data_IF_503604461597
#
_entry.id   IF_503604461597
#
_cell.length_a   1.000
_cell.length_b   1.000
_cell.length_c   1.000
_cell.angle_alpha   90.00
_cell.angle_beta   90.00
_cell.angle_gamma   90.00
#
_symmetry.space_group_name_H-M   'P 1'
#
loop_
_entity.id
_entity.type
_entity.pdbx_description
1 polymer ?
#
# COMPACT_ATOMS: atom_id res chain seq x y z
N UNK A 1 -46.40 5.29 2.61
CA UNK A 1 -44.99 4.40 2.99
C UNK A 1 -43.48 5.43 2.96
N UNK A 2 -42.97 5.46 3.78
CA UNK A 2 -41.75 6.88 3.74
C UNK A 2 -40.40 6.00 3.04
N UNK A 3 -40.23 6.25 1.87
CA UNK A 3 -38.90 5.44 1.72
C UNK A 3 -37.65 6.47 2.52
N UNK A 4 -36.97 5.76 3.38
CA UNK A 4 -35.47 5.87 4.08
C UNK A 4 -34.68 5.99 3.08
N UNK A 5 -33.92 7.69 2.85
CA UNK A 5 -32.85 7.68 1.80
C UNK A 5 -31.17 8.38 2.92
N UNK A 6 -30.48 7.83 3.23
CA UNK A 6 -29.42 8.35 3.72
C UNK A 6 -28.87 8.89 2.71
N UNK A 7 -28.06 10.08 2.67
CA UNK A 7 -27.88 11.00 1.85
C UNK A 7 -26.69 11.44 2.77
N UNK A 8 -26.24 10.83 3.08
CA UNK A 8 -24.80 11.81 3.87
C UNK A 8 -23.59 10.72 4.22
N UNK A 9 -22.98 11.47 3.81
CA UNK A 9 -20.92 10.45 3.66
C UNK A 9 -20.41 11.08 5.12
N UNK A 10 -21.20 10.88 6.50
CA UNK A 10 -20.51 11.42 7.75
C UNK A 10 -20.56 10.41 8.03
N UNK A 11 -18.77 10.06 8.39
CA UNK A 11 -18.33 9.37 9.80
C UNK A 11 -18.84 9.55 11.08
N UNK A 12 -19.33 8.42 11.50
CA UNK A 12 -19.86 8.65 12.81
C UNK A 12 -18.52 8.94 14.17
N UNK A 13 -18.99 9.80 14.94
CA UNK A 13 -17.97 10.83 15.90
C UNK A 13 -16.32 10.43 16.40
N UNK A 14 -17.38 8.65 16.71
CA UNK A 14 -15.92 8.25 17.61
C UNK A 14 -15.52 7.05 16.85
N UNK A 15 -15.58 6.89 15.73
CA UNK A 15 -14.33 6.02 15.18
C UNK A 15 -13.40 6.51 15.92
N UNK A 16 -12.58 5.50 16.20
CA UNK A 16 -10.92 5.48 17.13
C UNK A 16 -10.10 5.99 15.55
N UNK A 17 -9.51 6.95 15.27
CA UNK A 17 -8.83 6.66 13.94
C UNK A 17 -7.87 5.83 13.94
N UNK A 18 -7.78 5.20 13.12
CA UNK A 18 -6.46 3.93 12.99
C UNK A 18 -5.21 4.79 13.66
N UNK A 19 -4.28 4.31 14.09
CA UNK A 19 -3.13 4.78 14.71
C UNK A 19 -2.16 4.88 13.51
N UNK A 20 -2.04 5.16 12.32
CA UNK A 20 -1.27 5.36 10.87
C UNK A 20 -0.15 6.05 11.39
N UNK A 21 0.91 5.02 11.80
CA UNK A 21 2.13 5.28 12.44
C UNK A 21 2.42 5.16 11.33
N UNK A 22 3.10 6.55 9.95
CA UNK A 22 3.42 6.42 8.77
C UNK A 22 4.13 5.49 8.57
N UNK A 23 4.34 4.27 8.33
CA UNK A 23 5.11 3.32 7.66
C UNK A 23 5.83 3.88 6.59
N UNK A 24 7.29 3.61 6.77
CA UNK A 24 7.93 4.55 5.86
C UNK A 24 7.67 3.45 4.88
N UNK A 25 7.29 2.29 4.43
CA UNK A 25 7.16 1.32 3.16
C UNK A 25 5.74 1.26 3.50
N UNK A 26 4.91 1.32 2.75
CA UNK A 26 3.09 1.08 2.15
C UNK A 26 3.47 0.11 1.54
N UNK A 27 3.00 -1.02 0.97
CA UNK A 27 2.58 -2.24 0.13
C UNK A 27 1.09 -2.19 0.10
N UNK A 28 0.40 -2.04 -1.38
CA UNK A 28 -0.83 -1.75 -1.27
C UNK A 28 -0.86 -3.36 -2.31
N UNK A 29 -1.81 -3.72 -1.89
CA UNK A 29 -1.90 -5.43 -3.05
C UNK A 29 -3.46 -5.57 -3.30
N UNK A 30 -3.68 -5.28 -4.34
CA UNK A 30 -5.05 -5.29 -5.28
C UNK A 30 -5.83 -6.62 -5.08
N UNK A 31 -6.83 -6.68 -5.50
CA UNK A 31 -8.46 -7.19 -4.99
C UNK A 31 -7.29 -8.97 -5.28
N UNK A 32 -7.64 -10.15 -4.33
CA UNK A 32 -7.97 -11.17 -4.79
C UNK A 32 -6.11 -11.73 -4.81
N UNK A 33 -5.51 -10.78 -4.78
CA UNK A 33 -4.14 -11.19 -4.35
C UNK A 33 -3.33 -10.64 -3.37
N UNK A 34 -2.73 -11.66 -2.37
CA UNK A 34 -1.93 -11.52 -1.63
C UNK A 34 -0.98 -11.39 -2.04
N UNK A 35 0.06 -10.95 -1.21
CA UNK A 35 1.80 -10.99 -1.93
C UNK A 35 2.02 -12.21 -1.33
N UNK A 36 2.87 -12.64 -1.52
CA UNK A 36 3.51 -14.47 -0.90
C UNK A 36 4.52 -14.04 0.36
N UNK A 37 3.98 -14.78 1.37
CA UNK A 37 4.92 -14.58 2.28
C UNK A 37 6.30 -14.50 3.04
N UNK A 38 6.95 -15.17 1.34
CA UNK A 38 8.34 -15.31 1.12
C UNK A 38 8.76 -13.48 0.77
N UNK A 39 7.72 -13.17 -0.66
CA UNK A 39 7.61 -11.56 -1.35
C UNK A 39 7.96 -10.56 0.17
N UNK A 40 7.01 -10.60 1.25
CA UNK A 40 6.99 -9.83 2.07
C UNK A 40 8.12 -10.21 2.89
N UNK A 41 8.61 -11.08 3.41
CA UNK A 41 10.27 -11.25 4.52
C UNK A 41 10.82 -10.97 3.60
N UNK A 42 11.08 -10.97 2.28
CA UNK A 42 12.29 -10.63 1.59
C UNK A 42 12.42 -8.86 1.50
N UNK A 43 11.24 -8.43 1.20
CA UNK A 43 11.07 -7.10 1.67
C UNK A 43 11.21 -6.78 2.73
N UNK A 44 11.03 -7.07 4.08
CA UNK A 44 11.35 -6.65 5.49
C UNK A 44 12.94 -7.18 5.55
N UNK A 45 13.44 -7.60 4.89
CA UNK A 45 14.74 -7.91 4.66
C UNK A 45 15.28 -7.23 4.32
N UNK A 46 14.99 -6.44 2.99
CA UNK A 46 15.69 -5.28 2.42
C UNK A 46 15.70 -3.91 2.85
N UNK A 47 14.56 -3.68 3.69
CA UNK A 47 14.06 -2.94 4.44
C UNK A 47 14.90 -2.24 5.86
N UNK A 48 15.59 -2.94 6.12
CA UNK A 48 16.74 -3.27 7.25
C UNK A 48 16.26 -2.35 8.43
N UNK A 49 15.11 -3.24 8.79
CA UNK A 49 14.64 -2.45 10.23
C UNK A 49 13.15 -1.58 10.16
N UNK A 50 13.17 -1.04 8.77
CA UNK A 50 12.18 0.14 8.28
C UNK A 50 10.64 -0.10 8.46
N UNK A 51 9.95 -0.33 8.82
CA UNK A 51 8.29 -0.38 8.91
C UNK A 51 7.39 -0.45 7.52
N UNK A 52 7.34 -1.93 7.40
CA UNK A 52 6.56 -2.29 6.37
C UNK A 52 4.95 -2.62 6.33
N UNK A 53 4.41 -1.57 6.21
CA UNK A 53 3.03 -1.79 6.33
C UNK A 53 2.68 -2.73 5.20
N UNK A 54 1.37 -3.40 4.86
CA UNK A 54 0.79 -4.25 4.41
C UNK A 54 -0.42 -3.91 4.05
N UNK A 55 -1.54 -3.63 3.51
CA UNK A 55 -2.63 -3.53 3.20
C UNK A 55 -3.32 -4.12 1.55
N UNK A 56 -4.25 -3.80 1.78
CA UNK A 56 -5.30 -4.33 0.87
C UNK A 56 -5.79 -3.14 0.09
N UNK A 57 -5.94 -3.13 -1.44
CA UNK A 57 -6.49 -1.77 -2.07
C UNK A 57 -7.59 -1.30 -1.87
N UNK A 58 -8.25 -1.96 -1.42
CA UNK A 58 -9.87 -1.98 -0.99
C UNK A 58 -9.50 -1.41 0.33
N UNK A 59 -9.22 -1.72 1.24
CA UNK A 59 -8.97 -0.77 2.75
C UNK A 59 -8.33 0.38 2.53
N UNK A 60 -6.97 0.66 1.56
CA UNK A 60 -6.70 1.48 1.05
C UNK A 60 -6.97 2.83 0.50
N UNK A 61 -8.15 2.53 -0.34
CA UNK A 61 -9.32 3.21 -0.90
C UNK A 61 -10.27 3.62 0.16
N UNK A 62 -10.42 3.10 0.75
CA UNK A 62 -11.65 3.27 1.82
C UNK A 62 -10.84 3.69 3.17
N UNK A 63 -9.72 3.86 3.39
CA UNK A 63 -8.93 4.76 4.21
C UNK A 63 -8.67 6.25 3.53
N UNK A 64 -9.09 6.44 2.45
CA UNK A 64 -8.46 7.56 1.49
C UNK A 64 -7.36 8.03 0.92
N UNK A 65 -6.80 6.67 0.36
CA UNK A 65 -5.49 6.69 0.11
C UNK A 65 -4.34 7.10 1.19
N UNK A 66 -3.51 6.01 1.47
CA UNK A 66 -2.70 7.26 3.34
C UNK A 66 -1.57 6.81 2.27
N UNK A 67 -0.97 8.08 2.15
CA UNK A 67 0.59 7.95 1.46
C UNK A 67 2.05 7.27 2.95
N UNK A 68 2.73 6.89 2.10
CA UNK A 68 4.15 6.45 2.36
C UNK A 68 5.56 7.31 2.47
N UNK A 69 6.59 6.95 2.72
CA UNK A 69 7.63 7.51 2.12
C UNK A 69 7.65 6.69 0.84
N UNK A 70 7.73 5.58 0.73
CA UNK A 70 7.38 4.72 -0.46
C UNK A 70 6.30 3.98 -0.32
N UNK A 71 5.45 4.23 -1.75
CA UNK A 71 4.32 3.44 -1.95
C UNK A 71 4.41 2.63 -2.75
N UNK A 72 4.28 1.11 -2.50
CA UNK A 72 4.67 -0.01 -3.43
C UNK A 72 3.27 -0.24 -4.20
N UNK A 73 2.93 -0.65 -5.00
CA UNK A 73 1.72 -1.75 -5.94
C UNK A 73 1.79 -2.69 -6.30
N UNK A 74 1.14 -4.00 -6.16
CA UNK A 74 1.14 -5.16 -6.43
C UNK A 74 -0.29 -5.41 -7.29
N UNK A 75 -0.64 -5.51 -8.26
CA UNK A 75 -1.69 -6.00 -8.84
C UNK A 75 -2.70 -5.19 -8.60
N UNK A 76 -2.46 -4.06 -8.46
CA UNK A 76 -3.52 -2.82 -8.88
C UNK A 76 -4.94 -3.24 -9.80
N UNK A 77 -5.67 -2.86 -9.59
CA UNK A 77 -6.83 -2.71 -10.71
C UNK A 77 -6.67 -1.31 -11.35
N UNK A 78 -5.99 -0.72 -10.91
CA UNK A 78 -5.87 0.65 -11.44
C UNK A 78 -4.56 0.98 -11.26
N UNK A 79 -4.31 1.84 -12.40
CA UNK A 79 -2.25 2.26 -12.36
C UNK A 79 -3.26 3.43 -11.12
N UNK A 80 -2.36 3.51 -9.99
CA UNK A 80 -2.04 4.56 -8.97
C UNK A 80 -0.92 5.62 -9.49
N UNK A 81 -0.99 7.54 -9.87
CA UNK A 81 0.08 7.83 -9.88
C UNK A 81 1.23 8.72 -8.70
N UNK A 82 0.12 8.04 -7.74
CA UNK A 82 1.18 8.16 -6.32
C UNK A 82 2.00 6.90 -6.17
N UNK A 83 1.92 6.12 -7.24
CA UNK A 83 2.98 4.89 -6.68
C UNK A 83 4.61 5.37 -6.33
N UNK A 84 5.07 4.82 -6.42
CA UNK A 84 6.87 4.92 -6.19
C UNK A 84 6.87 3.83 -6.85
N UNK A 85 6.49 2.83 -7.19
CA UNK A 85 6.56 1.42 -8.00
C UNK A 85 5.84 0.65 -8.03
N UNK A 86 4.73 0.33 -9.11
CA UNK A 86 3.95 -0.51 -9.18
C UNK A 86 4.54 -1.94 -10.18
N UNK A 87 3.50 -3.54 -10.26
CA UNK A 87 3.58 -3.98 -11.02
C UNK A 87 2.73 -5.51 -10.91
N UNK A 88 2.45 -6.32 -11.65
CA UNK A 88 1.25 -7.00 -11.59
C UNK A 88 2.50 -8.67 -11.08
N UNK A 89 2.10 -9.41 -10.38
CA UNK A 89 2.78 -10.94 -10.52
C UNK A 89 2.32 -11.97 -11.46
N UNK A 90 3.22 -12.86 -11.97
CA UNK A 90 4.30 -13.22 -11.61
C UNK A 90 6.06 -11.95 -11.81
N UNK A 91 6.39 -11.49 -10.92
CA UNK A 91 7.42 -10.41 -11.24
C UNK A 91 8.39 -10.78 -12.05
N UNK A 92 8.67 -10.28 -13.34
CA UNK A 92 9.67 -10.48 -13.99
C UNK A 92 11.00 -9.82 -13.46
N UNK A 93 12.26 -10.16 -14.14
CA UNK A 93 13.20 -9.20 -13.52
C UNK A 93 13.91 -8.22 -13.88
N UNK A 94 13.57 -7.60 -14.69
CA UNK A 94 13.02 -6.14 -15.31
C UNK A 94 12.20 -5.35 -13.92
N UNK A 95 11.06 -5.94 -13.05
CA UNK A 95 10.15 -5.60 -12.76
C UNK A 95 10.88 -5.42 -11.16
N UNK A 96 12.07 -6.64 -10.87
CA UNK A 96 12.25 -6.83 -9.66
C UNK A 96 13.79 -5.85 -9.42
N UNK A 97 14.41 -5.67 -10.26
CA UNK A 97 15.05 -4.63 -10.49
C UNK A 97 14.87 -3.04 -9.96
N UNK A 98 13.65 -2.69 -10.66
CA UNK A 98 13.05 -1.39 -10.54
C UNK A 98 12.39 -1.25 -9.49
N UNK A 99 12.58 -2.42 -8.73
CA UNK A 99 11.53 -2.24 -7.12
C UNK A 99 13.03 -2.30 -6.30
N UNK A 100 13.83 -2.97 -6.61
CA UNK A 100 15.86 -2.37 -5.92
C UNK A 100 15.99 -1.13 -6.14
N UNK A 101 15.59 -0.55 -7.14
CA UNK A 101 16.17 0.80 -7.15
C UNK A 101 15.52 1.53 -6.96
N UNK A 102 14.13 1.29 -6.56
CA UNK A 102 12.99 2.49 -5.79
C UNK A 102 13.66 2.30 -4.35
N UNK A 103 13.53 1.01 -3.67
CA UNK A 103 14.27 0.68 -2.41
C UNK A 103 15.50 1.62 -2.16
N UNK A 104 16.42 1.25 -2.93
CA UNK A 104 17.89 1.67 -2.55
C UNK A 104 17.80 3.09 -2.17
N UNK A 105 16.73 4.13 -3.03
CA UNK A 105 16.35 5.55 -2.80
C UNK A 105 16.14 5.64 -1.41
N UNK A 106 15.83 4.92 -0.62
CA UNK A 106 15.09 5.23 0.69
C UNK A 106 16.77 4.76 1.48
N UNK A 107 17.69 4.18 1.08
CA UNK A 107 18.82 3.52 1.63
C UNK A 107 19.75 5.12 1.44
N UNK A 108 19.78 5.76 0.51
CA UNK A 108 20.62 7.37 0.49
C UNK A 108 19.45 8.37 0.97
N UNK A 109 18.36 8.57 1.03
CA UNK A 109 17.67 9.49 1.65
C UNK A 109 17.98 10.28 2.94
N UNK A 110 18.62 11.42 2.67
CA UNK A 110 19.45 11.85 4.05
C UNK A 110 18.28 11.59 5.47
#
# INVERSE_FOLDING_TARGET
MPVWYCRHPERLPLAPVPDLRPATVLLVAGQGVLPSERLVADLRLALDDRELAVMAETAWLAAGRPGAAVLLGLNLTEAAPEMSWQASLPLTPVHKRQLWSCLCKLCFAP
#
